data_IF_024587470554
#
_entry.id   IF_024587470554
#
_cell.length_a   1.000
_cell.length_b   1.000
_cell.length_c   1.000
_cell.angle_alpha   90.00
_cell.angle_beta   90.00
_cell.angle_gamma   90.00
#
_symmetry.space_group_name_H-M   'P 1'
#
loop_
_entity.id
_entity.type
_entity.pdbx_description
1 polymer ?
#
# COMPACT_ATOMS: atom_id res chain seq x y z
N UNK A 1 7.39 -31.95 -13.52
CA UNK A 1 6.61 -31.52 -11.77
C UNK A 1 6.58 -30.17 -12.49
N UNK A 2 5.30 -29.94 -12.37
CA UNK A 2 4.87 -28.32 -12.28
C UNK A 2 4.75 -28.21 -11.03
N UNK A 3 6.21 -27.07 -11.38
CA UNK A 3 6.05 -26.26 -9.98
C UNK A 3 4.84 -25.26 -9.98
N UNK A 4 3.79 -25.87 -8.89
CA UNK A 4 2.63 -24.59 -8.23
C UNK A 4 3.11 -23.73 -8.04
N UNK A 5 3.44 -22.28 -8.61
CA UNK A 5 3.78 -20.91 -7.56
C UNK A 5 2.43 -20.88 -6.96
N UNK A 6 2.71 -20.84 -5.63
CA UNK A 6 1.67 -20.38 -4.74
C UNK A 6 1.26 -19.04 -5.38
N UNK A 7 0.15 -18.85 -5.78
CA UNK A 7 -0.55 -16.78 -6.58
C UNK A 7 -0.28 -16.62 -5.06
N UNK A 8 0.74 -15.38 -5.22
CA UNK A 8 0.62 -14.47 -3.80
C UNK A 8 -1.13 -13.94 -3.47
N UNK A 9 -1.04 -14.02 -2.65
CA UNK A 9 -2.50 -13.61 -1.72
C UNK A 9 -2.84 -12.55 -1.29
N UNK A 10 -1.93 -12.35 -0.56
CA UNK A 10 -1.62 -11.04 0.62
C UNK A 10 -0.26 -10.33 0.25
N UNK A 11 -0.67 -9.07 0.43
CA UNK A 11 0.22 -7.74 0.35
C UNK A 11 0.28 -6.67 1.32
N UNK A 12 1.42 -6.95 2.15
CA UNK A 12 1.69 -5.78 3.25
C UNK A 12 2.18 -4.31 2.78
N UNK A 13 2.02 -3.38 2.59
CA UNK A 13 2.86 -2.10 2.75
C UNK A 13 2.84 -1.57 4.20
N UNK A 14 4.28 -1.80 4.24
CA UNK A 14 4.45 -0.60 5.72
C UNK A 14 5.00 1.23 4.79
N UNK A 15 3.85 2.22 5.14
CA UNK A 15 4.45 3.58 4.59
C UNK A 15 4.79 4.02 6.03
N UNK A 16 6.17 4.37 5.55
CA UNK A 16 6.51 5.24 7.24
C UNK A 16 7.62 6.62 6.69
N UNK A 17 6.69 7.08 5.61
CA UNK A 17 7.02 8.45 4.80
C UNK A 17 6.38 9.25 3.91
N UNK A 18 5.51 9.99 4.54
CA UNK A 18 4.72 10.88 3.68
C UNK A 18 4.84 11.73 2.60
N UNK A 19 6.22 11.54 2.07
CA UNK A 19 6.22 12.54 0.83
C UNK A 19 5.63 11.83 -0.16
N UNK A 20 5.55 12.79 -1.30
CA UNK A 20 3.99 12.62 -2.49
C UNK A 20 4.58 11.33 -3.06
N UNK A 21 5.57 11.56 -3.49
CA UNK A 21 6.26 10.15 -4.22
C UNK A 21 6.02 8.80 -3.74
N UNK A 22 6.52 8.89 -2.22
CA UNK A 22 5.92 7.55 -1.40
C UNK A 22 4.68 7.14 -1.26
N UNK A 23 4.05 8.18 -1.01
CA UNK A 23 2.41 7.71 -0.51
C UNK A 23 2.02 7.43 -2.37
N UNK A 24 2.24 8.09 -3.16
CA UNK A 24 1.51 7.37 -4.29
C UNK A 24 2.10 6.21 -5.12
N UNK A 25 3.25 5.68 -4.85
CA UNK A 25 3.90 4.62 -4.94
C UNK A 25 3.32 3.22 -3.93
N UNK A 26 3.22 3.59 -2.79
CA UNK A 26 2.21 2.75 -2.15
C UNK A 26 0.74 2.70 -2.57
N UNK A 27 0.17 3.18 -2.61
CA UNK A 27 -1.33 3.46 -2.98
C UNK A 27 -1.78 2.82 -4.57
N UNK A 28 -0.67 3.06 -5.48
CA UNK A 28 -0.40 2.21 -6.54
C UNK A 28 -0.46 1.06 -7.01
N UNK A 29 0.39 0.63 -5.89
CA UNK A 29 1.07 -0.98 -5.73
C UNK A 29 0.09 -1.45 -5.17
N UNK A 30 -0.73 -0.96 -3.78
CA UNK A 30 -2.06 -1.42 -3.24
C UNK A 30 -3.03 -1.19 -4.38
N UNK A 31 -3.12 -0.55 -5.39
CA UNK A 31 -4.36 -0.48 -5.94
C UNK A 31 -4.12 -1.82 -7.01
N UNK A 32 -3.14 -1.92 -7.83
CA UNK A 32 -2.45 -2.80 -8.72
C UNK A 32 -3.30 -4.47 -8.19
N UNK A 33 -2.39 -4.55 -6.70
CA UNK A 33 -2.64 -5.75 -6.10
C UNK A 33 -4.05 -6.03 -6.04
N UNK A 34 -5.05 -5.19 -5.66
CA UNK A 34 -6.92 -5.43 -5.27
C UNK A 34 -7.24 -5.76 -6.51
N UNK A 35 -6.63 -4.99 -8.30
CA UNK A 35 -7.08 -5.76 -9.12
C UNK A 35 -6.77 -6.92 -9.79
N UNK A 36 -5.46 -7.71 -9.27
CA UNK A 36 -5.08 -8.79 -9.80
C UNK A 36 -5.59 -10.00 -8.17
N UNK A 37 -6.33 -9.78 -7.89
CA UNK A 37 -7.07 -10.04 -6.93
C UNK A 37 -6.26 -10.62 -5.37
N UNK A 38 -5.43 -9.92 -5.29
CA UNK A 38 -4.37 -9.81 -4.15
C UNK A 38 -5.08 -9.10 -2.98
N UNK A 39 -5.19 -9.80 -1.81
CA UNK A 39 -5.65 -8.80 -0.74
C UNK A 39 -4.31 -7.69 -0.34
N UNK A 40 -4.88 -6.75 -0.23
CA UNK A 40 -3.87 -5.71 0.25
C UNK A 40 -3.71 -4.83 1.18
N UNK A 41 -2.91 -4.39 2.28
CA UNK A 41 -3.26 -3.82 3.07
C UNK A 41 -1.67 -2.93 3.67
N UNK A 42 -2.18 -1.70 3.83
CA UNK A 42 -0.95 -0.86 4.21
C UNK A 42 -1.23 -0.03 5.80
N UNK A 43 -0.21 -0.81 6.29
CA UNK A 43 0.47 0.02 7.31
C UNK A 43 0.86 0.94 7.54
N UNK A 44 0.13 2.09 7.88
CA UNK A 44 1.14 3.76 8.24
C UNK A 44 2.08 3.96 9.35
N UNK A 45 2.73 3.55 9.51
CA UNK A 45 4.00 4.24 10.47
C UNK A 45 4.75 5.42 10.54
N UNK A 46 5.17 6.06 11.98
CA UNK A 46 5.81 7.59 11.99
C UNK A 46 5.16 8.37 11.19
N UNK A 47 6.00 8.75 9.96
CA UNK A 47 5.50 9.86 9.18
C UNK A 47 4.22 9.25 8.59
N UNK A 48 4.50 8.44 8.06
CA UNK A 48 3.84 7.70 7.45
C UNK A 48 2.39 7.91 7.71
N UNK A 49 2.10 8.05 9.30
CA UNK A 49 0.64 8.62 9.33
C UNK A 49 -0.28 9.80 8.59
N UNK A 50 0.81 11.04 8.19
CA UNK A 50 0.50 12.12 7.85
C UNK A 50 0.04 12.08 6.38
N UNK A 51 -0.44 11.17 5.90
CA UNK A 51 -0.50 10.60 4.31
C UNK A 51 -2.19 10.24 4.37
N UNK A 52 -2.84 10.00 5.73
CA UNK A 52 -3.85 9.44 5.98
C UNK A 52 -4.75 10.80 6.65
N UNK A 53 -3.96 11.62 7.39
CA UNK A 53 -4.52 12.72 8.39
C UNK A 53 -5.75 13.29 7.55
N UNK A 54 -6.60 13.80 8.03
CA UNK A 54 -7.81 14.25 7.54
C UNK A 54 -7.44 15.81 7.80
N UNK A 55 -7.21 16.16 8.99
CA UNK A 55 -6.93 18.10 9.20
C UNK A 55 -6.08 18.31 7.83
N UNK A 56 -4.94 17.97 7.07
CA UNK A 56 -4.27 18.02 5.95
C UNK A 56 -4.90 17.73 4.88
N UNK A 57 -6.23 17.27 4.59
CA UNK A 57 -6.93 17.15 3.30
C UNK A 57 -7.80 18.28 3.15
N UNK A 58 -8.13 19.28 4.16
CA UNK A 58 -8.85 20.28 3.84
C UNK A 58 -8.14 21.57 4.06
N UNK A 59 -8.37 21.80 2.87
CA UNK A 59 -7.70 23.17 2.48
C UNK A 59 -8.80 24.53 2.93
#
# INVERSE_FOLDING_TARGET
>A
MSESKDDIKKMMIILSKATLENVYAAFILANGARMEGIEAEIFFTFFGLEAVHKKKLEH
#
